data_IF_498677131820
#
_entry.id   IF_498677131820
#
_cell.length_a   1.000
_cell.length_b   1.000
_cell.length_c   1.000
_cell.angle_alpha   90.00
_cell.angle_beta   90.00
_cell.angle_gamma   90.00
#
_symmetry.space_group_name_H-M   'P 1'
#
loop_
_entity.id
_entity.type
_entity.pdbx_description
1 polymer ?
#
# COMPACT_ATOMS: atom_id res chain seq x y z
N UNK A 1 9.25 -22.93 3.73
CA UNK A 1 9.07 -21.70 2.71
C UNK A 1 7.42 -22.03 2.16
N UNK A 2 6.44 -21.17 2.69
CA UNK A 2 5.15 -20.86 2.18
C UNK A 2 4.90 -21.11 1.02
N UNK A 3 4.42 -22.10 0.36
CA UNK A 3 4.16 -21.61 -1.03
C UNK A 3 2.67 -21.56 -1.02
N UNK A 4 3.19 -19.71 -1.63
CA UNK A 4 1.55 -18.56 -1.60
C UNK A 4 1.10 -19.56 -3.25
N UNK A 5 -0.42 -19.54 -2.84
CA UNK A 5 -1.01 -19.94 -4.23
C UNK A 5 -1.69 -19.06 -5.19
N UNK A 6 -2.13 -18.85 -5.85
CA UNK A 6 -2.62 -18.16 -6.95
C UNK A 6 -3.89 -18.71 -7.45
N UNK A 7 -4.06 -19.74 -7.37
CA UNK A 7 -5.78 -20.02 -7.83
C UNK A 7 -6.77 -19.49 -6.80
N UNK A 8 -8.21 -20.07 -7.15
CA UNK A 8 -9.24 -19.81 -6.14
C UNK A 8 -8.98 -19.58 -4.79
N UNK A 9 -9.88 -18.76 -3.92
CA UNK A 9 -9.78 -18.59 -2.76
C UNK A 9 -11.09 -19.51 -2.43
N UNK A 10 -10.66 -20.20 -1.00
CA UNK A 10 -11.66 -21.31 -0.60
C UNK A 10 -12.98 -20.35 0.06
N UNK A 11 -14.04 -21.01 -0.44
CA UNK A 11 -15.37 -20.23 0.34
C UNK A 11 -16.02 -21.03 0.98
N UNK A 12 -15.35 -21.56 1.72
CA UNK A 12 -15.73 -22.87 2.65
C UNK A 12 -15.70 -22.51 4.30
N UNK A 13 -15.01 -21.56 4.35
CA UNK A 13 -14.61 -20.86 5.83
C UNK A 13 -13.57 -21.27 6.61
N UNK A 14 -12.51 -22.18 5.72
CA UNK A 14 -11.13 -22.14 5.17
C UNK A 14 -10.47 -21.06 6.34
N UNK A 15 -9.73 -21.09 7.10
CA UNK A 15 -8.57 -19.63 7.72
C UNK A 15 -7.55 -19.76 6.63
N UNK A 16 -7.23 -18.38 6.30
CA UNK A 16 -6.29 -17.86 4.81
C UNK A 16 -5.16 -17.02 5.69
N UNK A 17 -4.05 -17.29 5.18
CA UNK A 17 -3.11 -16.49 4.98
C UNK A 17 -2.85 -15.74 4.06
N UNK A 18 -3.22 -13.99 3.61
CA UNK A 18 -2.63 -13.39 2.09
C UNK A 18 -1.48 -12.64 2.72
N UNK A 19 -0.64 -12.82 1.39
CA UNK A 19 0.62 -11.76 1.12
C UNK A 19 -0.49 -10.21 0.41
N UNK A 20 -0.06 -9.17 0.93
CA UNK A 20 -0.25 -8.08 0.38
C UNK A 20 0.55 -7.52 0.59
N UNK A 21 0.93 -6.91 -1.05
CA UNK A 21 1.24 -5.92 -1.22
C UNK A 21 1.23 -5.24 -2.19
N UNK A 22 1.21 -3.50 -1.45
CA UNK A 22 0.25 -2.21 -1.81
C UNK A 22 1.48 -0.99 -1.87
N UNK A 23 1.40 -0.42 -3.03
CA UNK A 23 1.80 0.63 -3.03
C UNK A 23 1.36 1.94 -2.56
N UNK A 24 2.97 2.29 -1.45
CA UNK A 24 2.21 3.20 -0.89
C UNK A 24 3.19 4.72 -0.90
N UNK A 25 2.35 5.98 -0.70
CA UNK A 25 3.12 7.25 -0.98
C UNK A 25 2.75 8.04 0.01
N UNK A 26 4.02 8.75 0.77
CA UNK A 26 3.30 10.10 1.25
C UNK A 26 3.13 11.21 0.54
N UNK A 27 1.84 11.90 0.44
CA UNK A 27 1.40 12.89 -0.39
C UNK A 27 1.69 14.24 1.25
N UNK A 28 2.62 15.51 0.25
CA UNK A 28 2.38 16.35 1.34
C UNK A 28 1.71 17.99 1.39
N UNK A 29 1.06 18.08 2.19
CA UNK A 29 -0.32 19.01 2.11
C UNK A 29 0.41 20.53 1.73
N UNK A 30 -0.15 20.94 0.92
CA UNK A 30 0.27 22.41 0.47
C UNK A 30 0.81 23.16 1.13
N UNK A 31 1.85 24.19 1.26
CA UNK A 31 1.90 25.29 2.13
C UNK A 31 0.85 26.32 2.67
N UNK A 32 -0.32 26.55 1.54
CA UNK A 32 -0.95 27.28 2.00
C UNK A 32 -2.60 26.51 2.52
N UNK A 33 -2.67 25.33 2.73
CA UNK A 33 -3.44 24.77 2.96
C UNK A 33 -4.01 24.52 4.84
N UNK A 34 -5.34 24.74 5.28
CA UNK A 34 -5.40 24.49 6.43
C UNK A 34 -4.57 23.37 7.72
N UNK A 35 -4.45 22.28 6.80
CA UNK A 35 -3.90 21.37 7.76
C UNK A 35 -2.05 21.99 7.58
N UNK A 36 -1.72 22.01 6.61
CA UNK A 36 0.21 22.92 7.02
C UNK A 36 -0.24 24.13 8.30
N UNK A 37 -1.09 24.72 7.85
CA UNK A 37 -1.13 25.89 8.78
C UNK A 37 -0.90 25.33 10.28
N UNK A 38 -1.56 24.26 10.66
CA UNK A 38 -1.77 23.03 11.78
C UNK A 38 -0.41 22.01 11.74
N UNK A 39 0.65 22.56 11.25
CA UNK A 39 1.82 21.74 11.63
C UNK A 39 1.84 20.38 11.03
N UNK A 40 1.00 19.99 9.97
CA UNK A 40 0.35 18.63 9.28
C UNK A 40 1.93 18.76 8.20
N UNK A 41 2.46 17.63 8.10
CA UNK A 41 3.66 17.36 6.62
C UNK A 41 2.68 16.94 5.90
N UNK A 42 1.97 16.13 5.88
CA UNK A 42 1.29 15.42 4.82
C UNK A 42 -0.04 14.32 5.10
N UNK A 43 -0.09 13.32 4.54
CA UNK A 43 -0.80 12.11 4.78
C UNK A 43 -0.55 11.18 3.69
N UNK A 44 -0.72 9.71 4.43
CA UNK A 44 -0.40 8.81 3.63
C UNK A 44 -1.16 8.31 2.50
N UNK A 45 -0.79 7.67 1.70
CA UNK A 45 -2.14 7.31 0.69
C UNK A 45 -1.85 5.86 0.08
N UNK A 46 -3.20 4.93 0.26
CA UNK A 46 -2.52 3.61 -0.66
C UNK A 46 -2.92 3.65 -2.15
N UNK A 47 -2.42 3.15 -2.93
CA UNK A 47 -3.17 2.57 -4.45
C UNK A 47 -4.26 1.88 -3.96
N UNK A 48 -5.29 1.78 -4.98
CA UNK A 48 -7.02 1.04 -4.90
C UNK A 48 -6.39 0.51 -5.79
N UNK A 49 -7.19 -0.75 -6.29
CA UNK A 49 -6.75 -1.64 -7.68
C UNK A 49 -7.11 -1.53 -9.30
N UNK A 50 -8.06 0.00 -9.24
CA UNK A 50 -8.25 1.02 -10.64
C UNK A 50 -6.44 1.94 -10.64
N UNK A 51 -5.45 2.04 -9.95
CA UNK A 51 -4.46 2.86 -9.67
C UNK A 51 -4.97 3.95 -9.21
N UNK A 52 -6.32 4.27 -8.44
CA UNK A 52 -6.13 5.79 -7.76
C UNK A 52 -5.38 5.40 -6.61
N UNK A 53 -5.57 6.46 -5.67
CA UNK A 53 -4.89 6.76 -4.60
C UNK A 53 -5.84 7.39 -2.95
N UNK A 54 -6.16 6.60 -2.54
CA UNK A 54 -7.36 6.68 -1.15
C UNK A 54 -6.23 7.13 0.02
N UNK A 55 -6.60 7.88 0.54
CA UNK A 55 -6.07 8.48 2.13
C UNK A 55 -6.31 7.44 3.65
N UNK A 56 -5.14 7.35 3.63
CA UNK A 56 -5.00 6.06 4.45
C UNK A 56 -4.06 6.49 5.85
N UNK A 57 -4.17 5.05 7.06
CA UNK A 57 -3.37 5.39 8.26
C UNK A 57 -1.99 5.19 7.81
N UNK A 58 -1.25 5.27 8.51
CA UNK A 58 0.58 5.05 8.52
C UNK A 58 0.67 3.87 7.65
N UNK A 59 1.73 3.57 6.92
CA UNK A 59 1.86 2.30 6.73
C UNK A 59 2.32 1.15 7.40
N UNK A 60 1.59 0.08 8.05
CA UNK A 60 1.81 -1.13 9.22
C UNK A 60 2.89 -1.95 8.53
N UNK A 61 4.37 -2.24 9.31
CA UNK A 61 4.98 -2.88 9.13
C UNK A 61 6.78 -2.83 8.96
N UNK A 62 7.01 -3.82 9.27
CA UNK A 62 9.18 -3.88 9.63
C UNK A 62 10.01 -3.30 8.19
N UNK A 63 9.10 -3.48 6.83
CA UNK A 63 9.85 -3.97 5.74
C UNK A 63 9.45 -3.01 4.61
N UNK A 64 9.98 -2.41 4.39
CA UNK A 64 9.42 -1.55 2.98
C UNK A 64 10.85 -1.17 2.17
N UNK A 65 10.36 -0.65 0.58
CA UNK A 65 10.92 -0.47 -0.75
C UNK A 65 10.54 0.06 -1.66
N UNK A 66 11.00 1.15 -2.37
CA UNK A 66 10.83 2.10 -3.08
C UNK A 66 11.00 1.51 -4.61
N UNK A 67 11.69 0.63 -4.80
CA UNK A 67 11.56 -0.83 -6.13
C UNK A 67 10.46 -1.27 -6.04
N UNK A 68 9.67 -1.62 -7.43
CA UNK A 68 8.34 -2.32 -7.69
C UNK A 68 8.50 -3.61 -8.10
N UNK A 69 8.19 -4.37 -6.48
CA UNK A 69 8.84 -5.85 -6.66
C UNK A 69 8.20 -6.63 -7.53
N UNK A 70 7.10 -6.13 -8.51
CA UNK A 70 6.82 -7.10 -9.68
C UNK A 70 7.22 -6.01 -11.06
N UNK A 71 8.05 -5.17 -10.96
CA UNK A 71 8.71 -4.88 -12.22
C UNK A 71 9.33 -5.83 -12.65
N UNK A 72 8.96 -6.51 -13.00
CA UNK A 72 10.67 -8.29 -14.40
C UNK A 72 11.30 -7.60 -14.52
N UNK A 73 12.70 -7.52 -14.47
CA UNK A 73 13.96 -7.15 -15.05
C UNK A 73 13.61 -7.15 -16.49
N UNK A 74 13.29 -6.33 -16.97
CA UNK A 74 13.13 -6.19 -18.37
C UNK A 74 14.93 -6.29 -19.23
N UNK A 75 15.11 -6.94 -19.74
CA UNK A 75 16.35 -7.65 -20.00
C UNK A 75 16.78 -6.81 -21.70
#
# INVERSE_FOLDING_TARGET
>A
MVDWRTDEMPEDGTVIYRRIIQPYRFLPYKPNSEEAKRGKRGRWQVMDEAGGWDNCGEPLGTEWTAENPFKTAEG
#
